data_IF_338875502204
#
_entry.id   IF_338875502204
#
_cell.length_a   1.000
_cell.length_b   1.000
_cell.length_c   1.000
_cell.angle_alpha   90.00
_cell.angle_beta   90.00
_cell.angle_gamma   90.00
#
_symmetry.space_group_name_H-M   'P 1'
#
loop_
_entity.id
_entity.type
_entity.pdbx_description
1 polymer ?
#
# COMPACT_ATOMS: atom_id res chain seq x y z
N UNK A 1 -25.31 -1.57 -7.89
CA UNK A 1 -24.43 -0.78 -7.59
C UNK A 1 -23.08 -1.79 -8.42
N UNK A 2 -22.83 -1.63 -9.98
CA UNK A 2 -22.00 -2.01 -10.53
C UNK A 2 -20.58 -1.63 -9.81
N UNK A 3 -19.61 -2.31 -8.65
CA UNK A 3 -18.55 -2.74 -8.37
C UNK A 3 -17.58 -3.13 -9.55
N UNK A 4 -17.36 -1.72 -10.32
CA UNK A 4 -16.02 -1.75 -11.42
C UNK A 4 -14.87 -2.60 -10.63
N UNK A 5 -14.65 -3.69 -10.99
CA UNK A 5 -13.86 -4.64 -10.46
C UNK A 5 -12.57 -3.55 -11.03
N UNK A 6 -11.69 -2.67 -10.29
CA UNK A 6 -10.67 -2.01 -9.75
C UNK A 6 -9.57 -2.70 -9.93
N UNK A 7 -9.02 -3.45 -10.97
CA UNK A 7 -8.00 -3.91 -10.59
C UNK A 7 -6.81 -3.48 -11.48
N UNK A 8 -6.75 -2.27 -12.00
CA UNK A 8 -5.93 -1.44 -12.74
C UNK A 8 -4.49 -1.29 -12.17
N UNK A 9 -4.76 -1.07 -10.72
CA UNK A 9 -3.33 -1.09 -9.73
C UNK A 9 -2.91 -2.29 -9.14
N UNK A 10 -3.24 -3.63 -9.59
CA UNK A 10 -2.84 -4.83 -8.87
C UNK A 10 -1.53 -4.82 -9.03
N UNK A 11 -0.69 -5.44 -7.83
CA UNK A 11 0.41 -5.63 -7.84
C UNK A 11 1.58 -5.95 -8.79
N UNK A 12 1.30 -6.50 -9.91
CA UNK A 12 2.10 -6.62 -11.41
C UNK A 12 1.54 -5.55 -12.31
N UNK A 13 0.75 -4.40 -12.38
CA UNK A 13 0.28 -3.73 -12.89
C UNK A 13 1.54 -2.82 -13.78
N UNK A 14 2.01 -2.41 -14.79
CA UNK A 14 2.81 -1.82 -15.36
C UNK A 14 2.44 -0.25 -14.55
N UNK A 15 2.05 0.22 -14.32
CA UNK A 15 1.36 1.27 -14.09
C UNK A 15 2.29 2.15 -12.81
N UNK A 16 2.45 0.51 -12.14
CA UNK A 16 3.55 1.42 -11.00
C UNK A 16 5.08 1.60 -11.25
N UNK A 17 5.56 1.15 -12.55
CA UNK A 17 7.14 1.68 -13.12
C UNK A 17 7.10 2.14 -14.34
N UNK A 18 5.63 2.59 -14.56
CA UNK A 18 5.94 3.36 -16.26
C UNK A 18 5.86 4.92 -15.17
N UNK A 19 6.11 6.02 -16.28
CA UNK A 19 5.92 7.26 -15.99
C UNK A 19 4.82 8.07 -17.23
N UNK A 20 3.81 7.13 -17.21
CA UNK A 20 2.48 7.72 -17.18
C UNK A 20 1.33 7.92 -16.41
N UNK A 21 0.60 9.11 -16.89
CA UNK A 21 -0.42 9.02 -16.04
C UNK A 21 -1.72 8.16 -16.34
N UNK A 22 -2.78 8.28 -15.28
CA UNK A 22 -4.10 7.42 -15.39
C UNK A 22 -5.01 8.11 -14.96
N UNK A 23 -6.19 7.82 -15.39
CA UNK A 23 -7.32 9.02 -15.29
C UNK A 23 -7.18 10.33 -14.18
N UNK A 24 -6.44 11.18 -15.01
CA UNK A 24 -6.14 12.33 -14.54
C UNK A 24 -7.37 13.35 -13.71
N UNK A 25 -8.18 13.42 -14.43
CA UNK A 25 -9.15 14.04 -14.47
C UNK A 25 -10.26 13.42 -12.76
N UNK A 26 -9.70 12.31 -12.12
CA UNK A 26 -10.61 11.85 -11.58
C UNK A 26 -9.46 12.04 -10.03
N UNK A 27 -8.78 12.01 -10.50
CA UNK A 27 -7.45 13.03 -8.96
C UNK A 27 -7.90 14.75 -9.38
N UNK A 28 -8.52 14.87 -9.61
CA UNK A 28 -8.94 16.37 -9.51
C UNK A 28 -10.41 17.04 -8.33
N UNK A 29 -10.93 15.37 -8.12
CA UNK A 29 -12.32 15.28 -7.45
C UNK A 29 -11.85 14.48 -5.97
N UNK A 30 -10.06 15.03 -6.12
CA UNK A 30 -9.77 14.23 -4.30
C UNK A 30 -10.11 13.06 -4.20
N UNK A 31 -9.82 12.46 -3.29
CA UNK A 31 -10.17 10.56 -2.65
C UNK A 31 -11.14 10.69 -2.65
N UNK A 32 -11.54 10.29 -3.70
CA UNK A 32 -12.88 9.35 -4.36
C UNK A 32 -12.57 7.71 -4.08
N UNK A 33 -13.23 6.73 -4.92
CA UNK A 33 -13.39 5.54 -5.24
C UNK A 33 -12.88 4.85 -6.58
N UNK A 34 -11.97 6.04 -7.16
CA UNK A 34 -11.67 5.83 -8.53
C UNK A 34 -10.26 5.65 -8.72
N UNK A 35 -9.58 4.93 -9.42
CA UNK A 35 -7.99 5.00 -9.55
C UNK A 35 -7.28 6.01 -10.00
N UNK A 36 -6.28 6.50 -9.97
CA UNK A 36 -5.91 7.80 -10.38
C UNK A 36 -4.67 7.59 -10.27
N UNK A 37 -3.43 8.06 -11.15
CA UNK A 37 -2.08 8.25 -10.89
C UNK A 37 -1.56 9.63 -11.43
N UNK A 38 -1.31 10.65 -10.91
CA UNK A 38 -0.83 11.77 -11.45
C UNK A 38 0.50 11.67 -11.79
N UNK A 39 1.09 13.14 -12.33
CA UNK A 39 2.50 13.14 -12.64
C UNK A 39 3.61 13.23 -11.40
N UNK A 40 2.83 14.02 -10.13
CA UNK A 40 2.90 13.95 -8.56
C UNK A 40 4.32 12.71 -8.51
N UNK A 41 2.93 11.43 -9.18
CA UNK A 41 3.94 10.01 -8.76
C UNK A 41 5.43 9.89 -8.96
N UNK A 42 5.87 10.91 -9.99
CA UNK A 42 7.02 10.36 -10.64
C UNK A 42 7.77 11.70 -10.59
N UNK A 43 7.19 12.79 -10.23
CA UNK A 43 8.15 13.90 -10.36
C UNK A 43 8.36 14.88 -9.07
N UNK A 44 7.98 14.41 -7.96
CA UNK A 44 7.25 15.15 -6.82
C UNK A 44 7.96 14.84 -5.30
N UNK A 45 9.49 15.19 -5.15
CA UNK A 45 10.27 15.16 -4.00
C UNK A 45 9.18 15.24 -2.74
N UNK A 46 10.18 14.47 -2.06
CA UNK A 46 9.38 14.80 -0.73
C UNK A 46 10.45 13.79 0.93
N UNK A 47 10.22 14.47 1.74
CA UNK A 47 10.56 14.22 3.04
C UNK A 47 9.67 13.69 4.08
N UNK A 48 8.49 13.64 3.68
CA UNK A 48 7.31 12.67 4.37
C UNK A 48 6.85 12.00 3.23
N UNK A 49 6.29 10.92 3.69
CA UNK A 49 5.25 10.47 3.01
C UNK A 49 3.81 10.43 3.91
N UNK A 50 2.59 10.73 2.97
CA UNK A 50 1.47 10.57 3.41
C UNK A 50 0.35 9.45 2.89
N UNK A 51 0.09 9.11 3.69
CA UNK A 51 -1.24 7.70 3.20
C UNK A 51 -2.57 7.98 3.72
N UNK A 52 -3.50 8.07 2.75
CA UNK A 52 -5.13 8.49 3.49
C UNK A 52 -5.97 7.13 2.53
N UNK A 53 -7.02 6.63 3.61
CA UNK A 53 -7.89 5.89 3.08
C UNK A 53 -9.03 6.49 3.64
N UNK A 54 -10.14 6.25 2.79
CA UNK A 54 -11.62 6.60 2.95
C UNK A 54 -12.35 5.29 3.31
N UNK A 55 -12.74 5.26 4.49
CA UNK A 55 -13.57 4.28 4.93
C UNK A 55 -15.13 4.56 5.39
N UNK A 56 -16.62 4.40 5.00
CA UNK A 56 -17.42 4.72 5.43
C UNK A 56 -17.38 5.93 5.57
N UNK A 57 -17.29 7.28 4.50
CA UNK A 57 -17.38 8.38 4.05
C UNK A 57 -16.14 9.76 4.70
N UNK A 58 -15.38 8.60 5.96
CA UNK A 58 -14.47 9.40 6.94
C UNK A 58 -13.01 9.27 5.92
N UNK A 59 -12.21 10.25 5.66
CA UNK A 59 -11.09 9.99 5.41
C UNK A 59 -9.94 10.56 6.90
N UNK A 60 -9.22 9.27 6.56
CA UNK A 60 -7.99 9.40 7.80
C UNK A 60 -6.92 9.23 7.37
N UNK A 61 -5.75 10.34 7.64
CA UNK A 61 -4.30 10.00 7.33
C UNK A 61 -3.12 9.79 8.31
N UNK A 62 -2.38 9.08 7.32
CA UNK A 62 -1.30 9.12 8.53
C UNK A 62 -0.01 9.47 7.88
N UNK A 63 1.31 9.92 8.50
CA UNK A 63 2.71 10.62 7.94
C UNK A 63 3.56 10.35 8.73
N UNK A 64 4.72 9.73 7.99
CA UNK A 64 6.48 9.50 8.07
C UNK A 64 7.30 9.63 7.69
N UNK A 65 8.22 10.40 8.32
CA UNK A 65 9.39 10.87 7.69
C UNK A 65 9.95 9.99 6.60
N UNK A 66 10.15 10.25 5.44
CA UNK A 66 10.83 9.46 4.74
C UNK A 66 11.11 10.00 3.27
N UNK A 67 12.55 10.06 3.21
CA UNK A 67 13.04 11.26 1.98
C UNK A 67 12.90 10.17 0.62
N UNK A 68 12.74 10.87 -0.49
CA UNK A 68 12.86 10.14 -1.54
C UNK A 68 12.69 11.36 -2.69
N UNK A 69 13.25 11.04 -4.29
CA UNK A 69 13.10 11.88 -5.00
C UNK A 69 11.41 11.49 -5.54
N UNK A 70 10.72 10.72 -5.96
CA UNK A 70 9.29 10.37 -6.04
C UNK A 70 8.62 9.37 -5.44
N UNK A 71 7.73 8.87 -5.40
CA UNK A 71 7.02 7.76 -4.98
C UNK A 71 7.29 6.66 -5.70
N UNK A 72 7.56 6.98 -7.60
CA UNK A 72 8.23 6.51 -8.26
C UNK A 72 9.41 5.31 -8.22
N UNK A 73 10.24 6.49 -7.94
CA UNK A 73 11.64 6.24 -7.28
C UNK A 73 11.75 5.24 -6.28
N UNK A 74 11.20 5.07 -4.63
CA UNK A 74 10.59 4.28 -4.08
C UNK A 74 10.06 2.67 -4.54
N UNK A 75 9.08 2.84 -5.70
CA UNK A 75 8.65 1.58 -6.17
C UNK A 75 9.70 0.76 -7.51
N UNK A 76 10.36 1.55 -8.11
CA UNK A 76 10.26 1.18 -9.22
C UNK A 76 11.32 -0.06 -9.20
N UNK A 77 12.55 -0.11 -8.52
CA UNK A 77 13.09 -1.28 -8.50
C UNK A 77 12.48 -2.18 -8.17
N UNK A 78 11.22 -2.33 -7.34
CA UNK A 78 10.55 -3.65 -7.12
C UNK A 78 11.34 -4.36 -5.55
N UNK A 79 12.19 -3.81 -5.26
CA UNK A 79 12.83 -4.36 -3.59
C UNK A 79 12.15 -3.50 -2.84
N UNK A 80 12.03 -4.50 -1.29
CA UNK A 80 11.50 -3.84 -0.50
C UNK A 80 11.86 -2.72 0.39
N UNK A 81 11.09 -1.66 0.37
CA UNK A 81 11.45 -0.63 1.38
C UNK A 81 10.71 -0.46 2.26
N UNK A 82 10.89 -0.59 4.03
CA UNK A 82 10.86 -0.30 4.88
C UNK A 82 10.42 1.06 5.54
N UNK A 83 8.85 1.02 6.02
CA UNK A 83 8.26 2.75 6.46
C UNK A 83 8.69 2.64 8.24
N UNK A 84 8.09 3.02 8.87
CA UNK A 84 8.46 3.84 9.97
C UNK A 84 6.86 4.58 10.61
N UNK A 85 6.15 3.90 9.99
CA UNK A 85 4.52 4.61 10.42
C UNK A 85 3.95 3.88 12.03
N UNK A 86 4.09 2.34 12.52
CA UNK A 86 3.56 1.87 13.32
C UNK A 86 2.54 1.05 12.90
N UNK A 87 2.27 -0.08 13.45
CA UNK A 87 0.83 -0.90 13.64
C UNK A 87 -0.45 -0.15 13.87
N UNK A 88 0.01 0.83 14.90
CA UNK A 88 -0.87 1.29 15.43
C UNK A 88 -1.85 2.82 14.67
N UNK A 89 -0.97 3.43 13.20
CA UNK A 89 -1.20 4.47 12.32
C UNK A 89 -1.74 3.75 11.46
N UNK A 90 -1.19 2.92 11.20
CA UNK A 90 -2.38 1.64 10.17
C UNK A 90 -3.48 1.55 10.63
N UNK A 91 -3.56 0.97 12.03
CA UNK A 91 -5.04 0.67 11.84
C UNK A 91 -6.07 1.90 12.58
N UNK A 92 -5.34 3.11 12.59
CA UNK A 92 -6.10 4.06 12.71
C UNK A 92 -6.56 4.60 11.37
N UNK A 93 -6.34 4.52 10.44
CA UNK A 93 -6.65 4.59 9.15
C UNK A 93 -8.28 4.01 9.12
N UNK A 94 -8.70 2.85 10.00
CA UNK A 94 -9.89 2.16 9.62
C UNK A 94 -10.36 2.13 11.51
N UNK A 95 -11.56 2.84 11.58
CA UNK A 95 -11.84 2.75 12.62
C UNK A 95 -12.37 1.33 12.94
N UNK A 96 -12.38 0.74 14.27
CA UNK A 96 -12.47 -0.48 14.71
C UNK A 96 -11.83 -1.55 14.51
N UNK A 97 -10.57 -1.03 13.63
CA UNK A 97 -9.57 -2.31 12.94
C UNK A 97 -9.40 -3.67 14.07
N UNK A 98 -9.01 -4.59 14.01
CA UNK A 98 -8.37 -5.49 14.15
C UNK A 98 -7.66 -5.92 13.49
N UNK A 99 -6.30 -5.80 13.83
CA UNK A 99 -5.08 -6.78 13.17
C UNK A 99 -4.11 -7.46 14.10
N UNK A 100 -3.84 -8.52 13.26
CA UNK A 100 -3.37 -9.43 14.53
C UNK A 100 -1.85 -9.18 15.12
N UNK A 101 -2.11 -9.95 16.06
CA UNK A 101 -0.21 -9.04 17.31
C UNK A 101 0.73 -9.45 16.77
N UNK A 102 0.96 -10.13 15.97
CA UNK A 102 2.84 -10.41 15.31
C UNK A 102 2.57 -9.92 14.19
N UNK A 103 3.70 -9.94 13.39
CA UNK A 103 4.37 -9.49 12.32
C UNK A 103 4.04 -7.78 11.79
N UNK A 104 5.22 -7.22 11.63
CA UNK A 104 4.54 -5.60 11.52
C UNK A 104 5.55 -5.33 10.68
N UNK A 105 5.78 -6.14 9.13
CA UNK A 105 6.49 -5.58 8.31
C UNK A 105 5.28 -4.46 7.34
N UNK A 106 5.98 -3.60 7.28
CA UNK A 106 5.05 -2.03 6.78
C UNK A 106 6.30 -2.03 5.43
N UNK A 107 5.81 -0.97 4.53
CA UNK A 107 6.72 -0.43 3.49
C UNK A 107 5.80 -0.68 2.36
N UNK A 108 6.98 -0.46 1.43
CA UNK A 108 6.92 -0.49 -0.24
C UNK A 108 7.41 -2.05 -1.03
N UNK A 109 6.79 -2.18 -1.87
CA UNK A 109 7.52 -3.78 -2.37
C UNK A 109 7.23 -4.60 -1.21
N UNK A 110 6.74 -4.96 -0.48
CA UNK A 110 6.64 -6.44 0.38
C UNK A 110 6.12 -7.46 -0.17
N UNK A 111 7.26 -8.52 -0.40
CA UNK A 111 7.07 -9.49 -1.01
C UNK A 111 7.58 -10.78 0.53
N UNK A 112 6.78 -11.24 0.47
CA UNK A 112 6.53 -12.88 1.29
C UNK A 112 5.92 -13.46 1.10
N UNK A 113 6.55 -14.95 1.47
CA UNK A 113 6.68 -16.36 1.01
C UNK A 113 6.39 -16.98 2.39
N UNK A 114 5.16 -17.98 2.30
CA UNK A 114 4.37 -18.90 3.36
C UNK A 114 4.61 -20.39 2.74
N UNK A 115 5.39 -21.33 3.17
CA UNK A 115 4.59 -22.43 3.13
C UNK A 115 4.02 -23.47 4.13
N UNK A 116 3.36 -23.90 3.31
CA UNK A 116 2.32 -25.17 4.52
C UNK A 116 2.50 -26.22 3.85
N UNK A 117 3.31 -27.42 4.03
CA UNK A 117 3.49 -28.59 3.84
C UNK A 117 4.42 -28.46 2.54
N UNK A 118 4.08 -29.14 1.43
CA UNK A 118 4.71 -28.97 0.07
C UNK A 118 4.41 -27.71 -0.59
N UNK A 119 3.60 -26.69 -0.21
CA UNK A 119 2.75 -25.78 -0.82
C UNK A 119 3.49 -24.19 -0.62
N UNK A 120 3.93 -23.75 -1.01
CA UNK A 120 4.16 -22.49 -1.09
C UNK A 120 3.62 -21.65 -1.63
N UNK A 121 3.14 -20.30 -1.21
CA UNK A 121 2.31 -19.24 -1.61
C UNK A 121 3.15 -17.58 -1.22
N UNK A 122 2.62 -16.59 -2.20
CA UNK A 122 3.23 -15.58 -2.25
C UNK A 122 2.33 -14.26 -1.96
N UNK A 123 2.48 -13.59 -1.18
CA UNK A 123 1.77 -12.33 -1.08
C UNK A 123 2.58 -10.82 -1.14
N UNK A 124 2.43 -10.50 -2.04
CA UNK A 124 2.66 -9.43 -2.96
C UNK A 124 1.87 -8.01 -2.41
N UNK A 125 2.14 -6.97 -2.11
CA UNK A 125 1.90 -6.03 -1.69
C UNK A 125 2.60 -4.57 -1.97
N UNK A 126 1.92 -3.63 -2.97
CA UNK A 126 3.05 -2.91 -3.66
C UNK A 126 2.93 -1.06 -2.02
N UNK A 127 1.86 -1.49 -1.27
CA UNK A 127 2.34 0.06 0.11
C UNK A 127 1.11 -1.19 0.77
N UNK A 128 1.67 -1.04 2.26
CA UNK A 128 0.90 -2.06 2.72
C UNK A 128 1.32 -2.09 3.61
N UNK A 129 1.13 -3.07 4.95
CA UNK A 129 1.55 -3.65 6.55
C UNK A 129 0.67 -4.82 6.22
N UNK A 130 1.98 -5.87 6.54
CA UNK A 130 1.39 -7.44 6.89
C UNK A 130 1.48 -7.23 8.17
N UNK A 131 0.57 -8.30 8.65
CA UNK A 131 0.52 -9.20 9.88
C UNK A 131 -0.19 -10.40 10.21
N UNK A 132 0.63 -10.93 11.19
CA UNK A 132 0.23 -12.48 11.63
C UNK A 132 -0.16 -12.83 12.82
N UNK A 133 -0.95 -14.37 13.26
CA UNK A 133 -0.73 -14.09 14.73
C UNK A 133 0.20 -15.63 15.25
N UNK A 134 1.31 -15.56 14.56
CA UNK A 134 2.29 -16.53 14.59
C UNK A 134 3.96 -15.92 15.27
N UNK A 135 4.38 -16.56 16.05
CA UNK A 135 5.46 -15.96 16.62
C UNK A 135 6.93 -15.68 15.45
N UNK A 136 6.25 -16.08 14.33
CA UNK A 136 7.05 -15.42 13.10
C UNK A 136 6.62 -15.07 11.43
N UNK A 137 6.68 -14.22 11.02
CA UNK A 137 6.66 -13.78 9.92
C UNK A 137 6.03 -14.77 9.22
N UNK A 138 6.86 -15.90 9.46
CA UNK A 138 6.87 -16.98 8.36
C UNK A 138 5.36 -17.57 7.63
N UNK A 139 4.28 -17.26 8.54
CA UNK A 139 2.66 -16.96 8.08
C UNK A 139 1.44 -16.03 8.10
N UNK A 140 2.00 -15.90 6.91
CA UNK A 140 0.80 -14.21 6.79
C UNK A 140 -0.27 -14.72 6.55
N UNK A 141 -1.19 -14.28 7.63
CA UNK A 141 -2.86 -14.23 7.22
C UNK A 141 -3.39 -13.31 7.41
N UNK A 142 -3.14 -12.10 7.47
CA UNK A 142 -3.66 -10.43 7.16
C UNK A 142 -3.17 -9.70 6.61
N UNK A 143 -3.26 -8.13 5.56
CA UNK A 143 -2.49 -7.62 5.08
C UNK A 143 -3.74 -6.50 4.96
N UNK A 144 -3.04 -5.18 5.23
CA UNK A 144 -3.56 -4.05 4.91
C UNK A 144 -3.01 -3.24 3.91
N UNK A 145 -3.45 -3.03 2.47
CA UNK A 145 -2.43 -2.64 1.41
C UNK A 145 -3.50 -1.50 0.89
N UNK A 146 -3.06 -0.63 0.36
CA UNK A 146 -3.40 0.39 -0.45
C UNK A 146 -2.82 0.46 -1.48
N UNK A 147 -4.32 1.07 -2.37
CA UNK A 147 -3.86 1.03 -4.13
C UNK A 147 -4.48 2.33 -4.51
N UNK A 148 -3.50 2.49 -5.75
CA UNK A 148 -3.71 4.23 -6.50
C UNK A 148 -4.98 4.26 -7.06
#
# INVERSE_FOLDING_TARGET
TNSKNMNDFNYSSPYWTNKETYAVEDGLEGLNEKQTKLASYWNTPFNKICLGMKVNGATKWIASNYASNSLHSVIVDGTFKGTTFGKEAWKSLIDGSSLQENCDVEGFNIQEAYTRGPRRWYMNIRIGLLANNQNNCNSVTRALALEL
#
